data_IF_687730350953
#
_entry.id   IF_687730350953
#
_cell.length_a   1.000
_cell.length_b   1.000
_cell.length_c   1.000
_cell.angle_alpha   90.00
_cell.angle_beta   90.00
_cell.angle_gamma   90.00
#
_symmetry.space_group_name_H-M   'P 1'
#
loop_
_entity.id
_entity.type
_entity.pdbx_description
1 polymer ?
#
# COMPACT_ATOMS: atom_id res chain seq x y z
N UNK A 1 54.24 -23.40 7.01
CA UNK A 1 54.06 -21.71 8.52
C UNK A 1 54.03 -20.52 7.33
N UNK A 2 52.79 -20.17 7.31
CA UNK A 2 52.62 -19.23 6.38
C UNK A 2 52.59 -17.51 7.40
N UNK A 3 52.91 -16.33 7.29
CA UNK A 3 52.72 -15.13 7.59
C UNK A 3 51.89 -14.43 7.34
N UNK A 4 50.62 -14.18 7.66
CA UNK A 4 49.95 -12.72 6.95
C UNK A 4 50.15 -11.43 7.92
N UNK A 5 50.58 -10.62 7.45
CA UNK A 5 49.91 -8.97 8.28
C UNK A 5 48.95 -8.78 7.93
N UNK A 6 47.94 -8.41 8.66
CA UNK A 6 46.96 -7.07 8.87
C UNK A 6 46.98 -6.53 9.75
N UNK A 7 46.97 -5.31 9.67
CA UNK A 7 46.82 -4.35 10.72
C UNK A 7 47.73 -4.30 11.71
N UNK A 8 48.96 -4.74 11.46
CA UNK A 8 50.15 -4.89 12.89
C UNK A 8 50.11 -6.02 13.83
N UNK A 9 49.33 -6.64 13.64
CA UNK A 9 48.81 -8.16 14.64
C UNK A 9 49.65 -9.20 13.63
N UNK A 10 50.85 -9.73 14.47
CA UNK A 10 50.92 -10.87 13.85
C UNK A 10 50.46 -12.24 14.42
N UNK A 11 49.80 -13.02 13.62
CA UNK A 11 49.24 -14.09 14.02
C UNK A 11 49.64 -15.23 13.54
N UNK A 12 50.71 -16.15 14.72
CA UNK A 12 50.74 -17.34 14.59
C UNK A 12 49.78 -18.28 14.45
N UNK A 13 49.33 -18.65 12.57
CA UNK A 13 48.59 -19.91 12.22
C UNK A 13 49.31 -21.24 12.40
N UNK A 14 49.35 -21.87 13.36
CA UNK A 14 49.35 -23.17 13.57
C UNK A 14 47.80 -23.90 12.72
N UNK A 15 48.76 -25.51 12.27
CA UNK A 15 47.97 -26.06 11.65
C UNK A 15 46.96 -26.22 11.89
N UNK A 16 45.82 -25.63 10.95
CA UNK A 16 44.35 -26.38 11.23
C UNK A 16 43.80 -27.42 11.10
N UNK A 17 43.23 -27.99 12.43
CA UNK A 17 43.07 -29.57 12.01
C UNK A 17 41.69 -28.76 11.15
N UNK A 18 41.34 -30.34 10.56
CA UNK A 18 40.76 -30.77 9.45
C UNK A 18 38.84 -30.21 9.91
N UNK A 19 38.81 -30.89 11.87
CA UNK A 19 38.11 -30.54 12.39
C UNK A 19 37.59 -28.91 12.59
N UNK A 20 38.82 -27.81 12.85
CA UNK A 20 38.43 -26.35 13.06
C UNK A 20 37.77 -25.91 11.85
N UNK A 21 38.55 -26.84 10.64
CA UNK A 21 38.11 -26.08 9.44
C UNK A 21 36.39 -26.29 9.10
N UNK A 22 35.99 -27.37 9.38
CA UNK A 22 34.49 -28.12 9.75
C UNK A 22 34.07 -26.78 10.69
N UNK A 23 34.12 -26.73 11.43
CA UNK A 23 33.47 -26.07 12.77
C UNK A 23 33.37 -24.51 12.16
N UNK A 24 34.32 -23.95 11.75
CA UNK A 24 34.29 -22.45 11.26
C UNK A 24 33.63 -22.25 9.81
N UNK A 25 33.58 -23.49 9.28
CA UNK A 25 32.08 -23.82 8.10
C UNK A 25 30.92 -23.36 8.72
N UNK A 26 30.90 -24.80 9.19
CA UNK A 26 29.36 -24.85 10.03
C UNK A 26 29.08 -23.38 10.65
N UNK A 27 29.82 -22.73 11.25
CA UNK A 27 29.68 -21.48 12.29
C UNK A 27 29.27 -20.81 11.61
N UNK A 28 29.74 -20.58 9.75
CA UNK A 28 29.49 -19.74 8.50
C UNK A 28 27.76 -19.66 8.22
N UNK A 29 27.50 -20.91 8.10
CA UNK A 29 26.62 -21.49 7.50
C UNK A 29 25.46 -20.76 8.81
N UNK A 30 25.26 -21.16 10.10
CA UNK A 30 24.93 -20.95 11.11
C UNK A 30 24.33 -19.34 11.06
N UNK A 31 25.34 -18.81 10.78
CA UNK A 31 25.09 -17.09 10.46
C UNK A 31 24.26 -16.70 9.01
N UNK A 32 24.22 -17.17 8.44
CA UNK A 32 23.92 -17.29 7.00
C UNK A 32 22.54 -17.55 7.15
N UNK A 33 22.22 -18.94 8.05
CA UNK A 33 20.46 -19.40 8.36
C UNK A 33 20.05 -18.82 9.57
N UNK A 34 20.97 -18.09 10.38
CA UNK A 34 20.47 -16.79 11.04
C UNK A 34 20.16 -15.51 10.44
N UNK A 35 20.66 -15.02 9.59
CA UNK A 35 20.40 -13.82 9.03
C UNK A 35 19.06 -14.21 8.08
N UNK A 36 18.88 -15.27 7.35
CA UNK A 36 18.15 -15.89 6.88
C UNK A 36 16.51 -16.19 7.46
N UNK A 37 16.82 -16.34 8.88
CA UNK A 37 15.59 -16.66 9.61
C UNK A 37 15.29 -15.12 10.17
N UNK A 38 15.93 -14.15 10.20
CA UNK A 38 15.98 -12.80 10.65
C UNK A 38 15.48 -12.04 9.66
N UNK A 39 15.36 -12.45 8.21
CA UNK A 39 15.11 -12.15 6.93
C UNK A 39 13.53 -12.28 6.50
N UNK A 40 13.52 -14.17 7.04
CA UNK A 40 12.07 -14.49 6.90
C UNK A 40 11.13 -14.51 8.46
N UNK A 41 11.70 -13.83 9.16
CA UNK A 41 10.81 -13.26 10.61
C UNK A 41 10.40 -11.56 10.26
N UNK A 42 11.18 -11.03 9.67
CA UNK A 42 10.28 -9.75 8.65
C UNK A 42 9.13 -10.38 7.92
N UNK A 43 9.50 -11.35 7.11
CA UNK A 43 8.75 -12.02 5.92
C UNK A 43 7.05 -12.87 6.65
N UNK A 44 7.34 -13.16 8.05
CA UNK A 44 5.93 -13.19 8.49
C UNK A 44 5.31 -11.57 8.78
N UNK A 45 4.31 -11.33 8.11
CA UNK A 45 3.65 -10.10 8.49
C UNK A 45 3.16 -10.82 9.59
N UNK A 46 3.28 -10.51 11.22
CA UNK A 46 2.30 -10.94 12.21
C UNK A 46 1.88 -9.88 11.89
N UNK A 47 0.28 -9.90 11.48
CA UNK A 47 -0.65 -8.75 11.49
C UNK A 47 -0.97 -8.93 13.08
N UNK A 48 -0.17 -8.05 14.07
CA UNK A 48 -0.36 -7.92 15.37
C UNK A 48 -1.60 -7.27 15.52
N UNK A 49 -2.25 -7.35 16.58
CA UNK A 49 -3.31 -6.42 16.41
C UNK A 49 -3.59 -5.15 16.99
N UNK A 50 -2.82 -4.16 15.83
CA UNK A 50 -3.52 -3.31 15.74
C UNK A 50 -4.26 -3.19 14.58
N UNK A 51 -5.55 -3.59 14.61
CA UNK A 51 -6.86 -3.40 13.84
C UNK A 51 -6.99 -1.96 14.00
N UNK A 52 -6.18 -1.33 13.21
CA UNK A 52 -6.18 -0.07 12.38
C UNK A 52 -6.63 -0.43 11.21
N UNK A 53 -7.93 -0.77 11.36
CA UNK A 53 -9.20 -1.42 10.23
C UNK A 53 -8.31 -0.18 8.57
N UNK A 54 -8.03 -0.51 7.86
CA UNK A 54 -7.80 0.44 7.09
C UNK A 54 -8.89 2.01 6.71
N UNK A 55 -8.38 2.73 7.24
CA UNK A 55 -9.04 3.85 7.11
C UNK A 55 -9.13 3.63 5.64
N UNK A 56 -10.29 3.16 5.15
CA UNK A 56 -10.90 3.35 3.64
C UNK A 56 -11.12 4.91 3.90
N UNK A 57 -10.40 5.63 3.30
CA UNK A 57 -10.47 7.07 2.99
C UNK A 57 -11.27 7.31 2.39
N UNK A 58 -12.59 8.03 2.86
CA UNK A 58 -13.79 7.78 2.30
C UNK A 58 -13.33 9.22 1.44
N UNK A 59 -13.32 9.10 0.17
CA UNK A 59 -13.36 10.32 -0.47
C UNK A 59 -14.51 10.61 -1.21
N UNK A 60 -14.82 11.92 -0.87
CA UNK A 60 -15.78 12.62 -1.14
C UNK A 60 -15.59 13.73 -2.55
N UNK A 61 -16.31 13.52 -3.15
CA UNK A 61 -16.81 14.38 -4.30
C UNK A 61 -17.82 15.39 -4.38
N UNK A 62 -17.07 16.53 -4.56
CA UNK A 62 -17.96 17.75 -4.01
C UNK A 62 -18.26 18.04 -5.70
N UNK A 63 -19.48 18.60 -5.94
CA UNK A 63 -19.79 19.39 -7.42
C UNK A 63 -20.32 20.51 -7.03
N UNK A 64 -20.56 21.49 -7.93
CA UNK A 64 -20.80 22.65 -8.01
C UNK A 64 -21.49 23.49 -9.21
N UNK A 65 -21.63 24.18 -8.82
CA UNK A 65 -22.32 24.96 -10.12
C UNK A 65 -21.23 25.14 -11.58
N UNK A 66 -20.03 25.17 -11.16
CA UNK A 66 -18.79 25.37 -12.20
C UNK A 66 -18.28 23.83 -12.65
N UNK A 67 -18.81 22.60 -12.25
CA UNK A 67 -19.02 21.52 -12.47
C UNK A 67 -19.93 20.95 -14.02
N UNK A 68 -21.30 22.21 -13.85
CA UNK A 68 -22.76 21.84 -14.61
C UNK A 68 -23.81 21.54 -13.84
N UNK A 69 -23.82 21.43 -12.50
CA UNK A 69 -24.71 21.37 -11.81
C UNK A 69 -25.73 22.75 -11.77
N UNK A 70 -26.96 22.73 -11.93
CA UNK A 70 -27.60 23.84 -12.37
C UNK A 70 -28.01 24.56 -11.04
N UNK A 71 -27.81 24.06 -9.65
CA UNK A 71 -28.98 24.59 -8.35
C UNK A 71 -27.60 24.40 -6.98
N UNK A 72 -27.47 24.81 -6.32
CA UNK A 72 -26.81 24.43 -5.06
C UNK A 72 -27.43 23.69 -4.22
N UNK A 73 -29.24 23.70 -4.26
CA UNK A 73 -30.24 23.38 -3.53
C UNK A 73 -30.56 22.08 -4.26
N UNK A 74 -30.76 21.18 -4.02
CA UNK A 74 -31.18 19.51 -4.34
C UNK A 74 -32.35 19.71 -3.53
N UNK A 75 -33.43 19.42 -4.06
CA UNK A 75 -34.81 18.86 -3.50
C UNK A 75 -34.88 17.24 -3.90
N UNK A 76 -34.50 16.81 -4.55
CA UNK A 76 -34.58 15.45 -4.48
C UNK A 76 -33.35 15.05 -6.18
N UNK A 77 -33.30 13.14 -5.54
CA UNK A 77 -32.20 12.46 -6.37
C UNK A 77 -32.65 11.25 -6.72
N UNK A 78 -31.87 11.18 -7.68
CA UNK A 78 -33.11 9.72 -8.71
C UNK A 78 -32.09 9.02 -8.97
N UNK A 79 -31.62 7.57 -9.18
CA UNK A 79 -30.06 6.98 -9.95
C UNK A 79 -30.74 5.92 -10.99
N UNK A 80 -30.62 6.16 -11.93
CA UNK A 80 -31.26 4.88 -12.68
C UNK A 80 -30.32 4.18 -13.16
N UNK A 81 -30.90 2.76 -13.42
CA UNK A 81 -30.03 1.43 -13.95
C UNK A 81 -29.09 1.89 -14.66
N UNK A 82 -28.97 2.62 -15.67
CA UNK A 82 -28.10 3.05 -16.29
C UNK A 82 -26.68 3.40 -15.56
N UNK A 83 -27.15 4.24 -14.30
CA UNK A 83 -25.97 4.98 -13.96
C UNK A 83 -26.02 6.26 -13.78
N UNK A 84 -27.19 6.59 -14.31
CA UNK A 84 -27.01 8.29 -14.42
C UNK A 84 -27.35 8.95 -13.13
N UNK A 85 -27.09 10.02 -12.76
CA UNK A 85 -27.91 10.14 -11.34
C UNK A 85 -28.31 11.67 -12.04
N UNK A 86 -29.80 11.67 -11.35
CA UNK A 86 -30.79 13.05 -11.72
C UNK A 86 -30.93 13.75 -10.41
N UNK A 87 -30.79 14.88 -10.36
CA UNK A 87 -30.78 15.66 -9.31
C UNK A 87 -31.73 17.11 -9.33
N UNK A 88 -32.94 17.04 -9.03
CA UNK A 88 -33.54 18.54 -9.19
C UNK A 88 -33.67 19.39 -8.41
N UNK A 89 -32.55 20.41 -9.00
CA UNK A 89 -32.09 21.79 -8.43
C UNK A 89 -32.72 22.83 -7.71
N UNK A 90 -33.43 23.82 -7.32
CA UNK A 90 -33.28 25.13 -7.30
C UNK A 90 -33.68 26.00 -8.90
N UNK A 91 -32.90 25.30 -9.91
CA UNK A 91 -32.77 26.15 -11.02
C UNK A 91 -33.07 24.88 -12.15
N UNK A 92 -33.60 23.89 -11.71
CA UNK A 92 -34.08 22.83 -12.77
C UNK A 92 -33.19 21.49 -12.70
N UNK A 93 -33.51 20.58 -13.64
CA UNK A 93 -32.87 19.33 -13.40
C UNK A 93 -31.72 19.16 -14.66
N UNK A 94 -30.48 18.39 -13.41
CA UNK A 94 -29.12 18.25 -14.12
C UNK A 94 -29.03 16.72 -13.91
N UNK A 95 -28.39 16.30 -14.75
CA UNK A 95 -27.84 14.84 -14.81
C UNK A 95 -26.37 14.89 -14.57
N UNK A 96 -26.25 13.86 -14.35
CA UNK A 96 -24.50 12.79 -14.46
C UNK A 96 -24.68 12.11 -14.77
N UNK A 97 -23.55 11.59 -16.03
CA UNK A 97 -23.49 10.62 -16.99
C UNK A 97 -22.60 9.98 -16.20
N UNK A 98 -21.63 10.08 -14.78
CA UNK A 98 -20.11 9.54 -14.74
C UNK A 98 -19.03 10.49 -14.66
N UNK A 99 -19.07 11.28 -15.67
CA UNK A 99 -18.04 12.75 -15.73
C UNK A 99 -18.70 13.96 -15.64
N UNK A 100 -19.82 14.01 -16.41
CA UNK A 100 -20.07 15.63 -16.53
C UNK A 100 -21.36 15.56 -15.97
N UNK A 101 -22.01 16.59 -15.23
CA UNK A 101 -23.12 17.39 -15.09
C UNK A 101 -23.70 18.28 -16.47
N UNK A 102 -24.76 17.92 -16.53
CA UNK A 102 -25.66 19.12 -18.21
C UNK A 102 -27.21 19.06 -17.51
N UNK A 103 -27.37 20.08 -17.98
CA UNK A 103 -29.53 20.60 -17.86
C UNK A 103 -29.87 19.19 -18.65
N UNK A 104 -31.25 19.21 -17.94
CA UNK A 104 -32.31 18.38 -18.34
C UNK A 104 -33.06 19.16 -17.84
N UNK A 105 -34.81 18.77 -19.11
CA UNK A 105 -36.05 19.34 -19.13
C UNK A 105 -37.27 18.48 -18.40
N UNK A 106 -36.76 16.94 -18.51
CA UNK A 106 -37.70 16.33 -18.42
C UNK A 106 -37.36 14.94 -17.93
N UNK A 107 -37.57 14.05 -17.03
CA UNK A 107 -37.04 12.92 -16.23
C UNK A 107 -37.67 11.86 -16.90
N UNK A 108 -36.88 10.85 -17.02
CA UNK A 108 -36.87 9.19 -17.47
C UNK A 108 -38.29 8.98 -16.96
N UNK A 109 -39.08 8.04 -18.16
CA UNK A 109 -40.61 7.44 -17.77
C UNK A 109 -40.35 6.15 -17.30
#
# INVERSE_FOLDING_TARGET
MVLCQINNEVIIMGKFNKIAILILGLLNWTMILLLLSFSLCSASNEVDSIVDTPFEQEYRIFYTEDDGLLGSYIFEIMIEASGKIWAVTDRGISVFDGELWYKKEVFPE
#
